data_IF_272486854281
#
_entry.id   IF_272486854281
#
_cell.length_a   1.000
_cell.length_b   1.000
_cell.length_c   1.000
_cell.angle_alpha   90.00
_cell.angle_beta   90.00
_cell.angle_gamma   90.00
#
_symmetry.space_group_name_H-M   'P 1'
#
loop_
_entity.id
_entity.type
_entity.pdbx_description
1 polymer ?
#
# COMPACT_ATOMS: atom_id res chain seq x y z
N UNK A 1 23.15 63.28 -19.68
CA UNK A 1 21.75 63.03 -20.69
C UNK A 1 21.05 62.18 -21.50
N UNK A 2 21.08 60.98 -20.90
CA UNK A 2 20.00 60.35 -20.02
C UNK A 2 19.40 59.36 -20.68
N UNK A 3 19.28 58.05 -19.76
CA UNK A 3 18.66 57.03 -20.30
C UNK A 3 17.30 56.43 -20.35
N UNK A 4 17.23 55.46 -21.33
CA UNK A 4 15.73 55.32 -21.81
C UNK A 4 14.98 54.49 -20.44
N UNK A 5 13.69 54.58 -20.40
CA UNK A 5 12.71 54.12 -19.90
C UNK A 5 12.83 52.98 -20.24
N UNK A 6 12.18 52.00 -18.27
CA UNK A 6 12.13 50.25 -18.37
C UNK A 6 10.82 50.70 -17.91
N UNK A 7 9.65 50.01 -18.72
CA UNK A 7 8.26 49.99 -18.07
C UNK A 7 8.15 49.17 -17.27
N UNK A 8 7.70 49.45 -15.29
CA UNK A 8 7.14 49.23 -15.04
C UNK A 8 5.83 48.48 -14.95
N UNK A 9 5.45 47.06 -14.52
CA UNK A 9 4.05 46.89 -14.47
C UNK A 9 3.67 47.18 -13.37
N UNK A 10 2.19 46.99 -13.36
CA UNK A 10 1.25 47.64 -12.50
C UNK A 10 0.95 46.53 -10.90
N UNK A 11 1.24 46.55 -9.80
CA UNK A 11 0.89 46.19 -8.82
C UNK A 11 -0.20 45.28 -8.67
N UNK A 12 -0.03 44.37 -8.12
CA UNK A 12 -1.21 43.11 -7.75
C UNK A 12 -1.77 44.09 -6.84
N UNK A 13 -3.04 44.51 -6.80
CA UNK A 13 -4.14 45.00 -5.57
C UNK A 13 -4.68 44.11 -4.61
N UNK A 14 -4.71 43.96 -3.50
CA UNK A 14 -4.96 43.17 -2.39
C UNK A 14 -6.00 44.05 -1.70
N UNK A 15 -7.41 43.98 -2.39
CA UNK A 15 -8.30 44.23 -1.73
C UNK A 15 -9.46 43.45 -2.47
N UNK A 16 -9.67 42.62 -2.31
CA UNK A 16 -11.37 41.76 -2.37
C UNK A 16 -11.39 41.04 -1.22
N UNK A 17 -12.52 41.41 -0.70
CA UNK A 17 -12.89 40.73 0.59
C UNK A 17 -13.29 38.84 0.29
N UNK A 18 -12.61 38.27 0.89
CA UNK A 18 -12.22 36.65 0.77
C UNK A 18 -14.32 36.35 1.42
N UNK A 19 -14.93 36.34 0.27
CA UNK A 19 -16.17 35.39 0.41
C UNK A 19 -15.76 34.51 1.43
N UNK A 20 -16.52 33.78 2.72
CA UNK A 20 -16.13 32.70 3.78
C UNK A 20 -16.44 31.55 2.36
N UNK A 21 -14.99 30.70 2.50
CA UNK A 21 -14.77 29.30 1.90
C UNK A 21 -15.35 28.39 3.01
N UNK A 22 -16.49 28.26 2.72
CA UNK A 22 -17.53 27.22 3.76
C UNK A 22 -16.43 25.94 3.93
N UNK A 23 -16.07 25.86 4.93
CA UNK A 23 -15.13 24.75 5.25
C UNK A 23 -16.20 23.41 4.67
N UNK A 24 -16.14 22.95 3.72
CA UNK A 24 -16.52 21.69 3.21
C UNK A 24 -16.01 20.32 3.82
N UNK A 25 -16.39 20.08 4.79
CA UNK A 25 -16.32 18.99 5.23
C UNK A 25 -16.82 17.83 5.04
N UNK A 26 -15.68 16.75 4.44
CA UNK A 26 -15.93 15.81 3.79
C UNK A 26 -15.88 14.54 4.81
N UNK A 27 -17.36 14.40 4.91
CA UNK A 27 -17.98 12.70 5.52
C UNK A 27 -17.74 12.21 4.61
N UNK A 28 -16.66 11.07 5.29
CA UNK A 28 -16.78 9.49 5.11
C UNK A 28 -17.69 9.21 5.59
N UNK A 29 -18.62 8.27 4.20
CA UNK A 29 -19.49 7.33 4.57
C UNK A 29 -20.95 8.37 3.98
N UNK A 30 -20.99 8.16 2.21
CA UNK A 30 -21.82 7.76 1.89
C UNK A 30 -22.83 9.15 0.98
N UNK A 31 -22.52 8.81 -0.59
CA UNK A 31 -23.72 8.95 -1.23
C UNK A 31 -23.66 8.95 -2.35
N UNK A 32 -24.25 8.65 -3.51
CA UNK A 32 -24.33 8.34 -4.99
C UNK A 32 -23.78 9.49 -5.75
N UNK A 33 -23.06 9.02 -6.87
CA UNK A 33 -22.84 9.09 -8.08
C UNK A 33 -23.26 9.80 -8.84
N UNK A 34 -22.86 11.05 -9.34
CA UNK A 34 -22.60 11.79 -10.65
C UNK A 34 -21.88 11.73 -11.59
N UNK A 35 -21.68 11.06 -12.94
CA UNK A 35 -21.03 11.40 -13.58
C UNK A 35 -21.17 10.27 -14.77
N UNK A 36 -21.93 10.03 -15.53
CA UNK A 36 -22.01 9.40 -16.79
C UNK A 36 -21.31 9.27 -18.05
N UNK A 37 -19.90 9.51 -17.99
CA UNK A 37 -19.83 10.20 -19.42
C UNK A 37 -17.85 9.40 -19.96
N UNK A 38 -17.58 7.96 -19.38
CA UNK A 38 -16.75 7.30 -19.71
C UNK A 38 -16.49 6.02 -19.10
N UNK A 39 -17.09 5.48 -19.22
CA UNK A 39 -17.33 3.84 -18.19
C UNK A 39 -16.65 2.87 -19.76
N UNK A 40 -15.27 2.12 -19.29
CA UNK A 40 -14.61 1.49 -20.29
C UNK A 40 -15.07 0.52 -20.36
N UNK A 41 -16.67 0.04 -21.17
CA UNK A 41 -16.75 -1.34 -20.99
C UNK A 41 -15.65 -2.80 -21.45
N UNK A 42 -15.32 -3.21 -20.02
CA UNK A 42 -14.96 -4.52 -20.29
C UNK A 42 -15.71 -5.80 -21.26
N UNK A 43 -14.36 -6.12 -22.19
CA UNK A 43 -14.45 -6.96 -23.17
C UNK A 43 -13.95 -8.62 -22.87
N UNK A 44 -14.15 -9.29 -22.97
CA UNK A 44 -13.65 -10.50 -22.25
C UNK A 44 -13.03 -10.82 -23.70
N UNK A 45 -11.34 -11.45 -23.59
CA UNK A 45 -10.80 -11.18 -24.27
C UNK A 45 -10.55 -12.84 -25.21
N UNK A 46 -11.67 -13.81 -24.79
CA UNK A 46 -11.64 -15.16 -25.23
C UNK A 46 -12.26 -14.29 -26.78
N UNK A 47 -12.21 -15.00 -28.31
CA UNK A 47 -12.51 -14.85 -29.04
C UNK A 47 -14.17 -14.99 -29.62
N UNK A 48 -14.68 -16.20 -28.58
CA UNK A 48 -16.34 -16.42 -28.47
C UNK A 48 -16.75 -16.02 -27.13
N UNK A 49 -16.19 -15.01 -27.28
CA UNK A 49 -17.13 -14.52 -25.60
C UNK A 49 -17.56 -13.64 -25.82
N UNK A 50 -19.37 -13.46 -25.60
CA UNK A 50 -19.97 -12.03 -25.69
C UNK A 50 -19.84 -11.26 -24.68
N UNK A 51 -18.89 -11.36 -23.05
CA UNK A 51 -19.47 -10.61 -21.75
C UNK A 51 -18.91 -9.31 -21.87
N UNK A 52 -20.02 -8.48 -21.88
CA UNK A 52 -19.49 -7.11 -21.46
C UNK A 52 -20.24 -7.04 -19.94
N UNK A 53 -18.77 -5.74 -18.93
CA UNK A 53 -19.83 -5.50 -17.92
C UNK A 53 -19.35 -4.16 -18.56
N UNK A 54 -20.65 -3.06 -17.73
CA UNK A 54 -20.49 -1.89 -17.69
C UNK A 54 -19.98 -0.85 -16.91
N UNK A 55 -18.81 -1.58 -16.44
CA UNK A 55 -17.64 -0.50 -15.84
C UNK A 55 -18.05 -0.27 -14.50
N UNK A 56 -19.15 -0.01 -14.10
CA UNK A 56 -19.96 1.12 -13.11
C UNK A 56 -19.77 0.39 -12.12
N UNK A 57 -19.68 -0.62 -11.99
CA UNK A 57 -19.72 -1.68 -10.68
C UNK A 57 -18.55 -1.50 -9.77
N UNK A 58 -18.67 -1.17 -8.64
CA UNK A 58 -17.73 -1.22 -7.66
C UNK A 58 -16.77 -2.76 -7.13
N UNK A 59 -17.89 -3.35 -8.21
CA UNK A 59 -16.75 -4.74 -8.16
C UNK A 59 -16.56 -5.58 -9.54
N UNK A 60 -16.09 -4.08 -10.77
CA UNK A 60 -15.88 -4.24 -11.91
C UNK A 60 -14.56 -5.48 -11.63
N UNK A 61 -13.73 -5.40 -10.82
CA UNK A 61 -12.33 -6.56 -11.08
C UNK A 61 -13.04 -7.86 -10.54
N UNK A 62 -13.96 -8.13 -9.86
CA UNK A 62 -14.58 -9.44 -8.81
C UNK A 62 -15.07 -9.77 -10.43
N UNK A 63 -15.56 -9.60 -10.92
CA UNK A 63 -16.78 -9.90 -12.11
C UNK A 63 -16.09 -10.28 -13.05
N UNK A 64 -14.66 -9.70 -13.49
CA UNK A 64 -13.87 -9.82 -14.62
C UNK A 64 -13.61 -10.78 -14.43
N UNK A 65 -12.88 -11.04 -13.12
CA UNK A 65 -11.95 -12.63 -12.89
C UNK A 65 -13.39 -13.96 -12.36
N UNK A 66 -14.21 -13.56 -12.07
CA UNK A 66 -15.03 -14.73 -11.85
C UNK A 66 -15.81 -15.12 -13.02
N UNK A 67 -15.84 -14.13 -14.19
CA UNK A 67 -16.22 -14.24 -15.77
C UNK A 67 -14.98 -15.40 -16.45
N UNK A 68 -13.99 -14.89 -16.35
CA UNK A 68 -12.61 -15.28 -16.96
C UNK A 68 -12.61 -16.60 -16.27
N UNK A 69 -12.61 -17.22 -15.27
CA UNK A 69 -12.93 -18.94 -14.54
C UNK A 69 -13.32 -19.66 -15.73
N UNK A 70 -14.85 -19.16 -16.09
CA UNK A 70 -15.26 -19.53 -16.89
C UNK A 70 -15.00 -20.43 -18.19
N UNK A 71 -14.22 -19.77 -18.47
CA UNK A 71 -13.01 -19.64 -19.71
C UNK A 71 -11.64 -20.75 -19.29
N UNK A 72 -11.45 -21.08 -18.40
CA UNK A 72 -10.42 -21.89 -17.96
C UNK A 72 -10.74 -23.28 -18.13
N UNK A 73 -10.58 -24.51 -18.96
CA UNK A 73 -10.63 -25.81 -18.89
C UNK A 73 -10.08 -26.38 -17.46
N UNK A 74 -11.03 -27.28 -16.78
CA UNK A 74 -10.57 -28.11 -15.39
C UNK A 74 -10.96 -29.34 -16.03
N UNK A 75 -10.23 -30.60 -15.40
CA UNK A 75 -11.07 -31.77 -15.51
C UNK A 75 -10.70 -32.28 -14.16
N UNK A 76 -11.98 -32.15 -13.15
CA UNK A 76 -11.94 -32.82 -11.50
C UNK A 76 -13.13 -33.13 -11.28
N UNK A 77 -12.88 -34.46 -10.88
CA UNK A 77 -13.51 -35.58 -10.39
C UNK A 77 -14.26 -34.84 -9.23
N UNK A 78 -15.34 -34.76 -8.88
CA UNK A 78 -15.62 -34.12 -7.71
C UNK A 78 -15.82 -34.98 -6.61
N UNK A 79 -14.98 -35.37 -5.50
CA UNK A 79 -14.81 -36.39 -4.44
C UNK A 79 -16.24 -36.89 -3.70
N UNK A 80 -17.09 -36.12 -4.06
CA UNK A 80 -18.20 -36.63 -3.12
C UNK A 80 -19.19 -37.07 -4.35
N UNK A 81 -19.16 -37.00 -5.55
CA UNK A 81 -19.70 -37.25 -6.43
C UNK A 81 -19.72 -37.32 -7.70
N UNK A 82 -20.56 -38.24 -8.61
CA UNK A 82 -20.21 -38.17 -9.90
C UNK A 82 -19.42 -37.57 -10.98
N UNK A 83 -20.41 -36.17 -10.62
CA UNK A 83 -20.04 -34.73 -11.25
C UNK A 83 -17.96 -34.48 -11.99
N UNK A 84 -18.07 -34.44 -12.76
CA UNK A 84 -16.82 -33.82 -13.42
C UNK A 84 -16.87 -32.70 -13.80
N UNK A 85 -16.28 -32.24 -12.66
CA UNK A 85 -16.24 -30.31 -12.99
C UNK A 85 -15.09 -29.63 -14.14
N UNK A 86 -15.81 -29.07 -15.32
CA UNK A 86 -15.12 -29.12 -16.60
C UNK A 86 -14.52 -27.33 -16.68
N UNK A 87 -15.05 -27.00 -15.95
CA UNK A 87 -14.06 -25.36 -16.06
C UNK A 87 -13.63 -24.65 -13.99
N UNK A 88 -12.71 -23.66 -13.96
CA UNK A 88 -12.42 -23.61 -13.01
C UNK A 88 -13.23 -22.68 -12.58
N UNK A 89 -14.51 -21.99 -12.85
CA UNK A 89 -15.52 -21.58 -12.56
C UNK A 89 -16.47 -22.33 -11.21
N UNK A 90 -16.37 -23.48 -11.80
CA UNK A 90 -17.59 -24.92 -10.93
C UNK A 90 -16.76 -24.93 -9.77
N UNK A 91 -15.84 -25.00 -9.47
CA UNK A 91 -14.84 -26.04 -8.39
C UNK A 91 -15.65 -25.20 -7.62
N UNK A 92 -16.47 -24.48 -7.09
CA UNK A 92 -17.19 -24.30 -6.08
C UNK A 92 -18.39 -25.34 -5.91
N UNK A 93 -18.51 -26.28 -6.68
CA UNK A 93 -19.10 -27.62 -6.71
C UNK A 93 -18.87 -28.31 -5.46
N UNK A 94 -17.41 -28.32 -5.04
CA UNK A 94 -16.98 -28.98 -3.95
C UNK A 94 -17.36 -28.20 -2.61
N UNK A 95 -17.19 -27.15 -2.32
CA UNK A 95 -17.79 -26.99 -1.25
C UNK A 95 -19.37 -26.88 -1.10
N UNK A 96 -20.18 -27.02 -1.94
CA UNK A 96 -21.61 -27.14 -2.19
C UNK A 96 -22.00 -28.17 -2.34
N UNK A 97 -21.39 -28.93 -2.95
CA UNK A 97 -21.81 -31.12 -2.68
C UNK A 97 -21.09 -31.34 -1.24
N UNK A 98 -20.51 -31.14 -0.60
CA UNK A 98 -20.14 -31.32 0.96
C UNK A 98 -20.99 -30.83 1.80
N UNK A 99 -22.07 -29.42 1.63
CA UNK A 99 -22.65 -28.85 2.55
C UNK A 99 -24.01 -29.82 2.00
N UNK A 100 -24.68 -30.00 0.70
CA UNK A 100 -25.47 -30.73 0.34
C UNK A 100 -25.82 -32.29 0.69
N UNK A 101 -24.11 -32.92 0.67
CA UNK A 101 -24.00 -34.20 1.54
C UNK A 101 -24.35 -34.37 3.19
N UNK A 102 -24.18 -33.20 3.46
CA UNK A 102 -23.52 -32.96 4.70
C UNK A 102 -22.49 -33.95 5.08
N UNK A 103 -21.38 -34.04 4.53
CA UNK A 103 -20.28 -34.76 4.00
C UNK A 103 -19.00 -33.36 3.95
N UNK A 104 -17.98 -33.92 4.53
CA UNK A 104 -16.43 -33.08 4.80
C UNK A 104 -15.82 -33.17 3.37
N UNK A 105 -15.86 -32.58 2.63
CA UNK A 105 -14.49 -32.61 1.50
C UNK A 105 -13.16 -32.61 1.71
N UNK A 106 -13.28 -33.97 1.29
CA UNK A 106 -11.32 -34.46 1.89
C UNK A 106 -10.13 -33.04 1.68
N UNK A 107 -9.74 -32.89 2.56
CA UNK A 107 -8.43 -32.16 2.59
C UNK A 107 -7.67 -32.26 1.37
N UNK A 108 -7.25 -33.70 0.87
CA UNK A 108 -6.44 -33.57 -0.36
C UNK A 108 -7.11 -33.07 -1.83
N UNK A 109 -8.31 -33.02 -1.39
CA UNK A 109 -9.34 -32.33 -2.36
C UNK A 109 -9.78 -30.88 -2.50
N UNK A 110 -9.63 -30.25 -1.51
CA UNK A 110 -9.58 -28.76 -0.76
C UNK A 110 -7.84 -28.49 -1.04
N UNK A 111 -6.46 -28.86 -1.03
CA UNK A 111 -5.63 -28.89 -1.66
C UNK A 111 -5.23 -28.60 -2.86
N UNK A 112 -6.11 -29.67 -3.88
CA UNK A 112 -6.08 -29.73 -5.04
C UNK A 112 -6.86 -28.67 -5.78
N UNK A 113 -8.06 -28.35 -5.36
CA UNK A 113 -9.13 -27.26 -5.71
C UNK A 113 -8.43 -25.69 -5.40
N UNK A 114 -7.57 -25.80 -4.64
CA UNK A 114 -6.84 -24.28 -4.13
C UNK A 114 -5.56 -24.29 -5.32
N UNK A 115 -4.92 -25.70 -5.99
CA UNK A 115 -3.90 -25.60 -6.81
C UNK A 115 -4.45 -25.23 -8.27
N UNK A 116 -5.32 -25.74 -8.89
CA UNK A 116 -6.87 -25.80 -10.16
C UNK A 116 -6.62 -24.38 -10.26
N UNK A 117 -7.43 -23.63 -8.82
CA UNK A 117 -7.52 -22.33 -8.98
C UNK A 117 -6.15 -21.10 -9.06
N UNK A 118 -5.30 -21.56 -8.24
CA UNK A 118 -3.82 -21.66 -8.85
C UNK A 118 -3.34 -20.90 -9.72
N UNK A 119 -3.73 -22.19 -10.66
CA UNK A 119 -3.36 -22.44 -11.62
C UNK A 119 -4.08 -21.60 -12.89
N UNK A 120 -5.71 -21.59 -12.70
CA UNK A 120 -6.57 -20.69 -13.64
C UNK A 120 -6.43 -19.34 -13.74
N UNK A 121 -6.26 -18.71 -12.19
CA UNK A 121 -5.39 -17.44 -12.45
C UNK A 121 -4.52 -16.80 -12.67
N UNK A 122 -2.85 -18.10 -12.66
CA UNK A 122 -2.03 -17.83 -13.70
C UNK A 122 -2.25 -17.25 -15.25
N UNK A 123 -3.23 -18.41 -15.63
CA UNK A 123 -3.90 -18.58 -17.20
C UNK A 123 -4.08 -17.00 -17.68
N UNK A 124 -5.25 -16.68 -16.67
CA UNK A 124 -5.87 -15.54 -16.73
C UNK A 124 -4.87 -14.41 -16.68
N UNK A 125 -3.84 -14.14 -15.65
CA UNK A 125 -2.56 -12.79 -15.76
C UNK A 125 -1.97 -13.05 -17.62
N UNK A 126 -1.64 -14.19 -17.38
CA UNK A 126 -0.75 -14.29 -18.98
C UNK A 126 -2.31 -14.29 -20.31
N UNK A 127 -3.27 -14.33 -19.82
CA UNK A 127 -4.46 -13.41 -21.18
C UNK A 127 -4.26 -12.59 -21.32
N UNK A 128 -4.44 -11.95 -19.96
CA UNK A 128 -4.39 -10.45 -19.56
C UNK A 128 -3.02 -9.89 -20.23
N UNK A 129 -2.05 -10.28 -20.35
CA UNK A 129 -0.79 -10.05 -20.60
C UNK A 129 -1.15 -9.69 -22.23
N UNK A 130 -1.20 -10.71 -22.63
CA UNK A 130 -1.37 -10.83 -24.15
C UNK A 130 -2.22 -9.90 -24.60
N UNK A 131 -3.23 -9.91 -24.12
CA UNK A 131 -4.56 -8.40 -24.53
C UNK A 131 -3.88 -7.19 -24.57
N UNK A 132 -2.81 -7.03 -23.57
CA UNK A 132 -2.30 -5.68 -23.48
C UNK A 132 -1.25 -5.73 -24.73
N UNK A 133 -1.34 -4.64 -25.54
CA UNK A 133 -0.33 -4.69 -26.54
C UNK A 133 1.15 -4.10 -26.09
N UNK A 134 1.96 -3.89 -26.91
CA UNK A 134 2.93 -3.74 -26.05
C UNK A 134 3.13 -2.46 -25.76
N UNK A 135 2.40 -1.27 -25.59
CA UNK A 135 2.20 -0.04 -25.09
C UNK A 135 1.62 -0.67 -23.81
N UNK A 136 0.87 -1.08 -23.29
CA UNK A 136 -0.12 -1.49 -22.29
C UNK A 136 0.63 -2.66 -21.16
N UNK A 137 1.94 -3.38 -21.40
CA UNK A 137 2.26 -4.35 -21.00
C UNK A 137 3.19 -4.24 -19.85
N UNK A 138 2.86 -3.17 -18.88
CA UNK A 138 3.56 -2.29 -17.62
C UNK A 138 2.10 -2.50 -17.05
N UNK A 139 0.88 -2.06 -16.82
CA UNK A 139 -0.20 -2.18 -15.98
C UNK A 139 -0.47 -3.73 -15.62
N UNK A 140 -0.53 -4.61 -16.04
CA UNK A 140 -1.09 -5.27 -16.19
C UNK A 140 -0.83 -6.48 -14.67
N UNK A 141 0.62 -6.27 -14.39
CA UNK A 141 0.67 -7.02 -13.59
C UNK A 141 -0.06 -6.95 -11.62
N UNK A 142 -0.36 -5.87 -12.14
CA UNK A 142 -1.29 -5.26 -10.85
C UNK A 142 -2.42 -6.36 -10.24
N UNK A 143 -3.18 -6.93 -11.40
CA UNK A 143 -4.60 -7.87 -10.91
C UNK A 143 -4.10 -8.92 -10.19
N UNK A 144 -3.01 -9.43 -10.48
CA UNK A 144 -2.95 -11.52 -10.38
C UNK A 144 -2.28 -11.28 -8.72
N UNK A 145 -2.88 -10.32 -7.95
CA UNK A 145 -1.82 -10.33 -6.33
C UNK A 145 -1.85 -10.90 -5.44
N UNK A 146 -2.64 -12.10 -5.53
CA UNK A 146 -3.90 -12.80 -4.93
C UNK A 146 -2.65 -14.57 -4.34
N UNK A 147 -1.58 -14.73 -5.15
CA UNK A 147 -0.65 -16.06 -5.00
C UNK A 147 0.96 -15.56 -5.58
N UNK A 148 1.48 -15.91 -4.35
CA UNK A 148 2.59 -16.07 -4.52
C UNK A 148 2.91 -16.84 -5.51
N UNK A 149 3.99 -16.85 -6.31
CA UNK A 149 4.60 -17.74 -7.06
C UNK A 149 6.11 -16.91 -7.48
N UNK A 150 6.98 -17.80 -6.64
CA UNK A 150 8.28 -17.63 -6.81
C UNK A 150 9.01 -18.53 -7.66
N UNK A 151 9.18 -17.81 -8.70
CA UNK A 151 9.94 -19.10 -9.68
C UNK A 151 11.54 -19.82 -9.22
N UNK A 152 11.18 -20.41 -8.99
CA UNK A 152 12.42 -21.81 -9.13
C UNK A 152 13.65 -22.08 -9.87
N UNK A 153 15.16 -21.52 -8.92
CA UNK A 153 16.24 -21.64 -9.98
C UNK A 153 16.80 -22.39 -9.25
N UNK A 154 16.83 -23.93 -9.06
CA UNK A 154 17.57 -24.97 -8.52
C UNK A 154 18.78 -24.43 -7.72
N UNK A 155 19.15 -24.81 -6.72
CA UNK A 155 20.55 -25.50 -6.25
C UNK A 155 20.31 -26.30 -4.92
N UNK A 156 21.23 -27.31 -4.81
CA UNK A 156 20.87 -28.59 -4.70
C UNK A 156 20.10 -29.30 -3.36
N UNK A 157 19.12 -30.16 -2.67
CA UNK A 157 19.28 -31.14 -1.81
C UNK A 157 20.29 -31.52 -0.49
N UNK A 158 19.68 -30.87 0.29
CA UNK A 158 20.14 -31.84 1.95
C UNK A 158 18.62 -31.44 2.61
N UNK A 159 19.39 -33.08 3.41
CA UNK A 159 17.75 -33.60 4.12
C UNK A 159 17.00 -33.06 5.02
N UNK A 160 15.59 -33.64 4.70
CA UNK A 160 14.45 -33.02 5.93
C UNK A 160 15.19 -33.95 7.06
N UNK A 161 14.53 -32.66 8.33
CA UNK A 161 14.62 -33.27 9.72
C UNK A 161 13.14 -32.80 10.28
N UNK A 162 12.20 -33.45 10.47
CA UNK A 162 10.90 -32.84 10.87
C UNK A 162 10.98 -32.42 12.49
N UNK A 163 10.63 -31.22 12.79
CA UNK A 163 10.26 -31.26 14.01
C UNK A 163 9.16 -30.26 14.27
N UNK A 164 7.91 -30.50 14.78
CA UNK A 164 6.79 -30.01 15.28
C UNK A 164 7.21 -28.75 16.49
N UNK A 165 7.90 -28.02 16.16
CA UNK A 165 7.79 -26.76 17.14
C UNK A 165 7.49 -25.09 17.18
N UNK A 166 6.73 -24.62 17.68
CA UNK A 166 6.62 -22.90 17.50
C UNK A 166 7.76 -22.46 17.11
N UNK A 167 8.28 -21.77 15.90
CA UNK A 167 9.98 -21.67 15.90
C UNK A 167 10.43 -19.92 16.75
N UNK A 168 9.35 -19.39 17.30
CA UNK A 168 9.16 -18.15 17.98
C UNK A 168 9.48 -18.34 19.49
N UNK A 169 9.63 -19.40 20.07
CA UNK A 169 10.54 -19.88 21.40
C UNK A 169 11.56 -19.82 21.57
N UNK A 170 12.37 -20.10 20.43
CA UNK A 170 14.30 -20.47 20.45
C UNK A 170 14.75 -19.51 19.91
N UNK A 171 14.80 -18.63 21.24
CA UNK A 171 16.87 -18.47 21.12
C UNK A 171 16.83 -17.03 20.37
N UNK A 172 16.92 -15.54 21.46
CA UNK A 172 17.31 -14.76 20.55
C UNK A 172 18.84 -14.37 20.26
N UNK A 173 19.45 -15.78 19.62
CA UNK A 173 20.83 -15.30 19.40
C UNK A 173 20.70 -15.75 17.68
N UNK A 174 20.14 -16.04 16.99
CA UNK A 174 20.16 -15.77 15.87
C UNK A 174 20.21 -14.51 14.78
N UNK A 175 20.01 -13.39 15.35
CA UNK A 175 19.79 -12.32 14.76
C UNK A 175 21.26 -11.65 14.88
N UNK A 176 21.93 -12.59 14.75
CA UNK A 176 23.87 -12.24 14.44
C UNK A 176 23.76 -11.84 12.59
N UNK A 177 22.99 -11.13 12.27
CA UNK A 177 23.28 -10.49 11.35
C UNK A 177 23.93 -9.38 11.22
N UNK A 178 24.88 -9.17 10.36
CA UNK A 178 26.02 -8.33 10.16
C UNK A 178 25.83 -6.63 11.21
N UNK A 179 26.42 -5.86 11.86
CA UNK A 179 26.28 -4.88 12.35
C UNK A 179 26.59 -4.07 11.35
N UNK A 180 25.60 -4.26 9.91
CA UNK A 180 25.72 -3.00 8.81
C UNK A 180 25.03 -1.57 9.60
N UNK A 181 25.67 -0.72 10.61
CA UNK A 181 25.22 0.59 10.56
C UNK A 181 24.61 1.25 9.53
N UNK A 182 23.43 1.55 9.81
CA UNK A 182 22.94 2.59 9.03
C UNK A 182 23.45 3.46 8.52
N UNK A 183 23.68 4.33 7.46
CA UNK A 183 24.17 5.23 6.74
C UNK A 183 23.34 6.34 7.73
N UNK A 184 24.65 7.60 8.25
CA UNK A 184 23.70 8.55 8.76
C UNK A 184 24.27 9.99 8.07
N UNK A 185 23.63 11.24 8.26
CA UNK A 185 23.25 12.35 7.66
C UNK A 185 23.07 13.51 8.32
N UNK A 186 23.64 14.79 7.56
CA UNK A 186 23.90 15.74 8.36
C UNK A 186 22.18 16.69 8.37
N UNK A 187 21.81 16.83 9.22
CA UNK A 187 20.39 17.22 9.49
C UNK A 187 19.68 18.47 8.52
N UNK A 188 20.76 19.78 8.95
CA UNK A 188 20.62 20.96 8.20
C UNK A 188 20.82 20.68 6.57
N UNK A 189 21.45 19.77 5.87
CA UNK A 189 21.59 19.52 4.66
C UNK A 189 20.32 18.66 4.78
N UNK A 190 19.63 17.85 4.42
CA UNK A 190 18.50 17.32 4.86
C UNK A 190 17.27 18.37 4.89
N UNK A 191 17.30 18.99 5.46
CA UNK A 191 16.44 20.61 6.03
C UNK A 191 16.54 21.16 4.01
N UNK A 192 17.54 21.66 3.98
CA UNK A 192 17.71 22.47 3.01
C UNK A 192 17.05 21.95 1.62
N UNK A 193 17.69 20.46 1.58
CA UNK A 193 17.04 19.63 0.10
C UNK A 193 15.47 19.74 0.25
N UNK A 194 14.79 19.11 1.58
CA UNK A 194 13.24 19.63 1.17
C UNK A 194 12.65 20.27 1.32
N UNK A 195 13.05 21.59 1.92
CA UNK A 195 12.82 23.25 1.55
C UNK A 195 12.69 23.42 0.01
N UNK A 196 13.97 23.04 -0.57
CA UNK A 196 14.32 23.33 -2.34
C UNK A 196 13.44 22.39 -2.93
N UNK A 197 13.67 20.96 -2.70
CA UNK A 197 13.10 20.36 -3.65
C UNK A 197 12.14 19.59 -3.06
N UNK A 198 11.68 19.42 -1.73
CA UNK A 198 10.73 18.92 -1.34
C UNK A 198 10.93 17.06 -1.02
N UNK A 199 12.46 16.72 -1.11
CA UNK A 199 12.63 15.67 -0.74
C UNK A 199 14.24 15.59 -0.36
N UNK A 200 14.44 14.58 0.05
CA UNK A 200 15.95 14.46 0.78
C UNK A 200 16.08 12.62 0.53
N UNK A 201 17.57 12.24 -0.17
CA UNK A 201 17.22 10.55 -0.26
C UNK A 201 18.62 10.35 -0.03
N UNK A 202 18.62 8.94 0.81
CA UNK A 202 20.02 8.72 1.45
C UNK A 202 19.60 6.85 0.94
N UNK A 203 20.79 6.58 -0.13
CA UNK A 203 20.94 4.88 0.10
C UNK A 203 21.84 4.62 0.77
N UNK A 204 20.32 3.41 1.81
CA UNK A 204 21.74 2.83 2.67
C UNK A 204 20.88 1.35 2.63
N UNK A 205 22.03 0.66 2.08
CA UNK A 205 22.13 -0.76 1.78
C UNK A 205 21.19 -2.32 3.38
N UNK A 206 21.60 -0.95 4.49
CA UNK A 206 21.39 -2.01 5.83
C UNK A 206 19.57 -1.57 6.03
N UNK A 207 19.26 -0.74 5.92
CA UNK A 207 17.65 -0.43 5.70
C UNK A 207 17.03 -0.75 4.56
N UNK A 208 17.83 -1.17 3.30
CA UNK A 208 17.04 -1.67 2.14
C UNK A 208 16.87 -3.77 2.73
N UNK A 209 18.44 -4.10 3.42
CA UNK A 209 17.92 -5.93 3.59
C UNK A 209 17.27 -5.79 4.73
N UNK A 210 17.14 -4.99 6.07
CA UNK A 210 16.18 -4.53 6.65
C UNK A 210 14.44 -4.57 6.39
N UNK A 211 13.95 -4.15 5.67
CA UNK A 211 13.30 -3.39 4.47
C UNK A 211 12.56 -4.83 3.91
N UNK A 212 13.31 -5.72 3.57
CA UNK A 212 13.48 -7.33 2.59
C UNK A 212 12.98 -8.39 3.83
N UNK A 213 13.53 -7.76 4.94
CA UNK A 213 13.65 -9.08 6.03
C UNK A 213 11.82 -8.87 6.43
N UNK A 214 11.25 -7.24 7.05
CA UNK A 214 10.54 -6.78 7.41
C UNK A 214 9.33 -7.62 6.41
N UNK A 215 9.64 -7.51 5.12
CA UNK A 215 8.20 -8.14 4.16
C UNK A 215 8.13 -9.09 4.19
N UNK A 216 9.68 -10.08 4.34
CA UNK A 216 9.39 -11.35 3.97
C UNK A 216 8.13 -11.69 5.69
N UNK A 217 8.10 -11.40 6.51
CA UNK A 217 6.51 -10.91 7.84
C UNK A 217 5.80 -10.88 7.55
N UNK A 218 4.91 -10.66 6.07
CA UNK A 218 3.72 -9.65 5.77
C UNK A 218 3.76 -8.90 6.29
N UNK A 219 4.51 -7.48 6.42
CA UNK A 219 4.80 -6.26 7.08
C UNK A 219 3.96 -6.25 7.98
N UNK A 220 4.39 -7.08 9.38
CA UNK A 220 3.73 -6.80 10.77
C UNK A 220 3.54 -5.49 11.56
N UNK A 221 3.13 -4.17 11.09
CA UNK A 221 3.09 -2.86 11.42
C UNK A 221 2.28 -2.87 12.29
N UNK A 222 1.52 -3.79 12.62
CA UNK A 222 0.88 -3.27 14.03
C UNK A 222 0.97 -4.20 15.01
N UNK A 223 2.11 -4.71 15.01
CA UNK A 223 2.33 -5.77 16.32
C UNK A 223 3.89 -4.87 16.99
N UNK A 224 4.38 -5.26 18.32
CA UNK A 224 5.00 -4.24 19.20
C UNK A 224 6.68 -4.21 18.29
N UNK A 225 6.94 -5.81 17.87
CA UNK A 225 8.23 -5.67 17.08
C UNK A 225 7.77 -5.16 15.80
N UNK A 226 7.02 -4.74 15.40
CA UNK A 226 6.95 -4.31 13.98
C UNK A 226 6.70 -2.78 14.14
N UNK A 227 6.34 -2.27 15.65
CA UNK A 227 6.36 -0.40 15.59
C UNK A 227 8.10 -0.63 16.04
N UNK A 228 8.60 -0.96 16.57
CA UNK A 228 9.77 -1.28 16.86
C UNK A 228 10.70 -1.27 15.81
N UNK A 229 10.36 -2.19 14.85
CA UNK A 229 11.66 -1.81 13.54
C UNK A 229 11.30 -0.81 12.93
N UNK A 230 9.61 -0.06 13.15
CA UNK A 230 9.43 1.27 11.78
C UNK A 230 10.51 2.53 12.80
N UNK A 231 9.80 1.96 14.47
CA UNK A 231 10.79 3.20 15.02
C UNK A 231 12.12 3.98 14.55
N UNK A 232 13.13 2.07 15.14
CA UNK A 232 14.51 2.30 14.83
C UNK A 232 15.23 2.46 13.53
N UNK A 233 14.15 2.12 12.37
CA UNK A 233 14.63 3.06 10.68
C UNK A 233 13.92 4.23 10.57
N UNK A 234 13.67 4.86 12.02
CA UNK A 234 12.68 6.02 11.25
C UNK A 234 12.85 7.14 12.50
N UNK A 235 12.04 7.07 13.65
CA UNK A 235 11.87 8.53 14.11
C UNK A 235 13.29 8.17 15.75
N UNK A 236 13.26 7.31 16.10
CA UNK A 236 14.19 6.93 16.73
C UNK A 236 15.95 7.32 15.99
N UNK A 237 15.63 7.13 15.27
CA UNK A 237 17.26 7.75 14.66
C UNK A 237 17.50 9.57 14.78
N UNK A 238 18.28 9.45 15.25
CA UNK A 238 18.67 10.95 15.73
C UNK A 238 18.57 11.97 14.42
N UNK A 239 19.65 11.38 13.57
CA UNK A 239 19.57 12.39 12.17
C UNK A 239 17.77 13.00 11.29
N UNK A 240 16.93 11.51 11.07
CA UNK A 240 15.92 11.78 11.10
C UNK A 240 14.84 12.81 12.17
N UNK A 241 15.18 12.41 13.13
CA UNK A 241 14.34 13.50 14.38
C UNK A 241 14.91 14.50 14.09
N UNK A 242 16.11 14.80 14.06
CA UNK A 242 16.56 16.30 14.28
C UNK A 242 15.93 17.06 12.94
N UNK A 243 15.71 16.63 12.13
CA UNK A 243 14.98 17.07 10.67
C UNK A 243 13.33 17.47 10.96
N UNK A 244 12.86 16.43 11.57
CA UNK A 244 11.55 16.53 12.03
C UNK A 244 11.15 17.74 13.15
N UNK A 245 12.13 17.56 14.16
CA UNK A 245 12.39 18.88 15.11
C UNK A 245 12.21 20.27 14.62
N UNK A 246 13.24 20.47 13.55
CA UNK A 246 14.20 21.37 13.16
C UNK A 246 12.85 21.81 12.17
N UNK A 247 12.56 21.22 11.50
CA UNK A 247 10.88 22.02 10.14
C UNK A 247 9.76 21.54 11.04
N UNK A 248 8.89 21.02 12.20
CA UNK A 248 8.04 20.62 12.60
C UNK A 248 7.69 21.21 14.25
N UNK A 249 6.84 21.95 14.97
CA UNK A 249 6.40 22.20 16.05
C UNK A 249 6.23 20.51 16.66
N UNK A 250 6.83 20.26 17.41
CA UNK A 250 5.97 19.09 18.96
C UNK A 250 5.67 18.03 17.56
N UNK A 251 6.68 17.32 16.53
CA UNK A 251 6.48 16.54 15.90
C UNK A 251 5.72 15.12 16.72
N UNK A 252 5.27 14.67 15.78
CA UNK A 252 3.99 13.20 16.57
C UNK A 252 3.81 12.73 15.02
N UNK A 253 4.20 10.94 15.40
CA UNK A 253 3.59 9.77 14.31
C UNK A 253 2.54 9.28 14.45
N UNK A 254 1.82 9.88 13.14
CA UNK A 254 0.27 9.73 13.06
C UNK A 254 0.17 8.67 11.92
N UNK A 255 0.50 8.17 10.82
CA UNK A 255 0.50 7.37 10.12
C UNK A 255 1.45 6.09 10.09
N UNK A 256 1.16 4.89 8.92
CA UNK A 256 1.79 4.08 8.47
C UNK A 256 1.21 3.32 7.27
N UNK A 257 1.79 3.06 6.47
CA UNK A 257 1.16 2.86 4.77
C UNK A 257 2.36 1.97 4.13
N UNK A 258 1.89 1.07 3.03
CA UNK A 258 3.27 0.76 2.17
C UNK A 258 2.53 0.80 1.12
N UNK A 259 3.23 1.26 -0.06
CA UNK A 259 2.71 1.76 -1.41
C UNK A 259 3.47 0.45 -2.36
N UNK A 260 3.27 0.89 -3.42
CA UNK A 260 4.38 0.08 -4.07
C UNK A 260 4.00 -0.22 -6.39
N UNK A 261 4.96 -0.48 -6.92
CA UNK A 261 4.14 -0.50 -8.35
C UNK A 261 2.48 -0.92 -8.75
N UNK A 262 1.59 -1.00 -7.49
CA UNK A 262 0.31 -1.58 -7.91
C UNK A 262 -0.39 -0.04 -7.89
N UNK A 263 0.59 0.83 -7.48
CA UNK A 263 -0.32 1.83 -7.40
C UNK A 263 -0.27 2.20 -9.07
N UNK A 264 -1.74 3.26 -9.68
CA UNK A 264 -2.35 3.10 -11.23
C UNK A 264 -1.01 4.35 -12.06
N UNK A 265 -0.48 3.58 -13.11
CA UNK A 265 0.66 4.36 -13.97
C UNK A 265 -0.40 5.47 -14.51
N UNK A 266 0.41 6.66 -14.85
CA UNK A 266 0.00 7.75 -15.57
C UNK A 266 -0.50 8.66 -14.22
N UNK A 267 -0.67 8.14 -12.99
CA UNK A 267 -1.09 9.34 -12.05
C UNK A 267 0.16 9.80 -10.90
N UNK A 268 0.32 10.96 -10.01
CA UNK A 268 1.52 11.25 -9.13
C UNK A 268 0.16 10.96 -8.04
N UNK A 269 0.71 10.68 -7.04
CA UNK A 269 0.39 10.61 -5.19
C UNK A 269 0.61 11.34 -4.38
N UNK A 270 0.45 11.77 -3.60
CA UNK A 270 0.68 12.65 -2.20
C UNK A 270 0.13 12.08 -1.12
N UNK A 271 0.22 12.34 0.03
CA UNK A 271 -0.13 12.89 1.46
C UNK A 271 -0.86 13.72 1.44
N UNK A 272 -0.51 15.28 1.02
CA UNK A 272 -1.40 16.09 1.53
C UNK A 272 -1.47 16.75 0.37
N UNK A 273 -2.69 17.98 0.10
CA UNK A 273 -2.40 18.82 -0.98
C UNK A 273 -1.01 19.83 -1.06
N UNK A 274 -0.85 20.41 -2.11
CA UNK A 274 0.13 21.70 -2.17
C UNK A 274 -0.36 22.62 -1.44
N UNK A 275 0.41 23.28 -1.10
CA UNK A 275 0.38 24.57 -0.23
C UNK A 275 1.67 25.96 -0.55
N UNK A 276 1.50 27.11 -0.10
CA UNK A 276 2.74 27.58 0.13
C UNK A 276 3.11 27.80 1.85
N UNK A 277 2.38 26.86 2.66
CA UNK A 277 2.64 27.11 4.18
C UNK A 277 3.73 26.46 4.76
N UNK A 278 3.77 26.87 5.45
CA UNK A 278 5.15 25.66 6.31
C UNK A 278 4.71 24.24 6.18
N UNK A 279 5.76 23.79 6.59
CA UNK A 279 6.02 22.01 6.31
C UNK A 279 5.32 21.70 8.06
N UNK A 280 3.95 20.81 7.66
CA UNK A 280 3.35 20.76 8.51
C UNK A 280 3.19 19.34 9.08
N UNK A 281 3.86 18.33 7.79
CA UNK A 281 3.74 16.56 7.45
C UNK A 281 5.36 16.34 6.84
N UNK A 282 5.88 15.26 7.16
CA UNK A 282 7.31 15.08 6.85
C UNK A 282 6.80 13.42 6.99
N UNK A 283 6.69 12.90 5.54
CA UNK A 283 6.61 11.59 4.86
C UNK A 283 8.12 10.91 5.19
N UNK A 284 8.35 10.10 6.24
CA UNK A 284 9.67 9.09 5.99
C UNK A 284 9.32 7.84 5.16
N UNK A 285 10.08 7.12 3.83
CA UNK A 285 10.04 6.30 3.20
C UNK A 285 11.27 5.52 3.24
N UNK A 286 10.81 4.26 3.68
CA UNK A 286 11.76 3.06 3.77
C UNK A 286 11.73 2.08 2.83
N UNK A 287 12.70 2.21 1.79
CA UNK A 287 12.75 1.78 0.38
C UNK A 287 13.03 0.11 0.71
N UNK A 288 12.58 -0.09 -0.47
CA UNK A 288 13.11 -2.04 -0.61
C UNK A 288 14.50 -2.12 -2.05
N UNK A 289 15.13 -2.92 -1.45
CA UNK A 289 16.11 -2.95 -2.99
C UNK A 289 15.45 -3.21 -4.20
N UNK A 290 16.11 -2.38 -5.04
CA UNK A 290 15.67 -2.19 -6.59
C UNK A 290 14.20 -1.71 -6.87
N UNK A 291 14.27 -0.67 -5.96
CA UNK A 291 12.80 0.35 -6.27
C UNK A 291 13.01 1.48 -6.71
N UNK A 292 12.24 2.20 -7.90
CA UNK A 292 12.21 2.88 -8.47
C UNK A 292 11.06 4.09 -8.33
N UNK A 293 11.37 5.26 -7.97
CA UNK A 293 10.54 6.17 -7.88
C UNK A 293 10.62 7.05 -8.67
N UNK A 294 9.45 8.12 -9.00
CA UNK A 294 9.84 9.46 -9.56
C UNK A 294 9.52 10.58 -9.06
N UNK A 295 10.11 11.37 -8.42
CA UNK A 295 9.87 12.32 -7.65
C UNK A 295 9.20 13.66 -8.82
N UNK A 296 7.93 14.16 -8.24
CA UNK A 296 7.38 15.50 -9.33
C UNK A 296 7.41 16.75 -8.27
N UNK A 297 8.93 17.47 -8.41
CA UNK A 297 9.54 18.64 -7.69
C UNK A 297 9.14 19.50 -7.85
N UNK A 298 8.70 20.74 -7.18
CA UNK A 298 8.04 21.82 -7.27
C UNK A 298 6.23 21.46 -7.19
N UNK A 299 6.20 20.15 -6.60
CA UNK A 299 4.43 19.61 -6.48
C UNK A 299 3.64 20.31 -5.19
N UNK A 300 5.04 20.35 -4.08
CA UNK A 300 4.75 20.73 -2.85
C UNK A 300 3.98 21.78 -2.56
N UNK A 301 4.15 22.92 -3.65
CA UNK A 301 3.46 24.65 -3.50
C UNK A 301 2.64 24.42 -4.03
N UNK A 302 1.51 23.30 -5.17
CA UNK A 302 1.04 23.53 -5.99
C UNK A 302 -0.64 22.56 -5.75
N UNK A 303 -1.28 23.82 -5.87
CA UNK A 303 -3.12 22.75 -5.42
C UNK A 303 -2.83 21.99 -6.96
N UNK A 304 -3.61 20.85 -7.43
CA UNK A 304 -4.18 19.85 -8.24
C UNK A 304 -4.78 19.41 -8.07
N UNK A 305 -5.45 19.43 -9.22
CA UNK A 305 -6.96 18.48 -9.24
C UNK A 305 -6.48 17.04 -8.64
N UNK A 306 -7.38 16.49 -7.81
CA UNK A 306 -7.95 15.67 -6.94
C UNK A 306 -9.08 14.73 -8.17
N UNK A 307 -8.13 13.07 -8.38
CA UNK A 307 -9.43 12.22 -8.77
C UNK A 307 -9.74 11.12 -7.79
N UNK A 308 -10.63 11.86 -7.45
CA UNK A 308 -11.65 11.62 -5.75
C UNK A 308 -11.87 9.84 -5.62
N UNK A 309 -12.39 9.41 -6.86
CA UNK A 309 -12.28 7.89 -6.40
C UNK A 309 -10.88 7.13 -6.56
N UNK A 310 -10.02 7.20 -6.83
CA UNK A 310 -8.59 6.87 -7.16
C UNK A 310 -7.96 6.72 -5.65
N UNK A 311 -8.72 8.12 -5.29
CA UNK A 311 -7.41 8.73 -3.80
C UNK A 311 -8.46 7.94 -2.93
N UNK A 312 -9.78 7.73 -2.95
CA UNK A 312 -10.75 7.18 -1.95
C UNK A 312 -9.96 5.67 -1.67
N UNK A 313 -9.89 5.24 -2.93
CA UNK A 313 -8.90 3.85 -3.00
C UNK A 313 -8.03 3.31 -2.14
N UNK A 314 -7.01 4.73 -2.53
CA UNK A 314 -5.53 4.41 -2.41
C UNK A 314 -5.06 4.96 -0.61
N UNK A 315 -6.42 5.87 -0.13
CA UNK A 315 -5.68 6.90 0.88
C UNK A 315 -5.06 7.38 0.38
N UNK A 316 -4.85 8.09 -0.33
CA UNK A 316 -3.39 9.20 -0.81
C UNK A 316 -4.15 9.92 -1.94
N UNK A 317 -3.76 10.75 -2.43
CA UNK A 317 -4.59 12.13 -3.30
C UNK A 317 -3.64 11.98 -4.71
N UNK A 318 -4.85 11.46 -5.57
CA UNK A 318 -4.33 10.85 -6.70
C UNK A 318 -4.13 12.00 -7.74
N UNK A 319 -2.95 12.41 -8.94
CA UNK A 319 -3.09 13.73 -9.75
C UNK A 319 -2.74 12.86 -11.14
N UNK A 320 -3.60 13.01 -12.01
CA UNK A 320 -3.09 12.68 -13.48
C UNK A 320 -1.52 13.18 -13.57
N UNK A 321 -0.69 12.83 -13.81
CA UNK A 321 0.74 13.50 -14.64
C UNK A 321 0.20 14.26 -15.77
N UNK A 322 0.18 15.53 -15.80
CA UNK A 322 0.24 16.13 -17.27
C UNK A 322 1.20 16.84 -17.44
N UNK A 323 1.96 16.54 -18.66
CA UNK A 323 3.36 16.81 -19.05
C UNK A 323 3.34 18.19 -19.12
N UNK A 324 4.29 19.03 -18.84
CA UNK A 324 4.36 20.57 -19.04
C UNK A 324 3.55 21.67 -18.29
N UNK A 325 3.42 20.83 -16.83
CA UNK A 325 3.17 21.80 -16.09
C UNK A 325 4.40 23.03 -15.53
N UNK A 326 4.09 24.30 -15.48
CA UNK A 326 5.20 25.10 -15.16
C UNK A 326 6.09 25.07 -13.93
N UNK A 327 7.03 24.57 -14.09
CA UNK A 327 7.61 24.53 -12.21
C UNK A 327 7.71 23.21 -11.76
N UNK A 328 7.31 21.96 -12.26
CA UNK A 328 6.88 20.54 -12.20
C UNK A 328 7.95 20.12 -12.65
N UNK A 329 9.35 19.45 -11.52
CA UNK A 329 10.15 18.94 -12.62
C UNK A 329 10.27 17.13 -12.10
N UNK A 330 10.22 16.36 -13.35
CA UNK A 330 10.34 14.91 -12.60
C UNK A 330 12.03 14.34 -12.42
N UNK A 331 12.19 13.96 -10.97
CA UNK A 331 13.42 13.30 -11.18
C UNK A 331 12.85 12.20 -10.59
N UNK A 332 13.36 11.24 -11.63
CA UNK A 332 13.67 9.34 -11.29
C UNK A 332 14.98 9.19 -10.21
N UNK A 333 14.34 8.22 -9.85
CA UNK A 333 15.33 7.63 -8.47
C UNK A 333 15.48 6.35 -8.19
N UNK A 334 16.32 5.57 -8.51
CA UNK A 334 16.64 4.20 -8.42
C UNK A 334 17.56 4.14 -7.11
N UNK A 335 17.27 2.91 -6.29
CA UNK A 335 17.51 2.51 -4.65
C UNK A 335 17.89 1.24 -4.72
N UNK A 336 18.80 1.30 -5.32
CA UNK A 336 19.48 -0.40 -5.82
C UNK A 336 20.05 -1.03 -4.55
N UNK A 337 20.37 -0.68 -3.43
CA UNK A 337 20.45 -1.53 -2.27
C UNK A 337 19.53 -0.93 -1.31
N UNK A 338 18.19 -0.42 -1.63
CA UNK A 338 17.43 0.21 -0.92
C UNK A 338 17.62 1.63 -0.29
N UNK A 339 17.01 2.36 1.30
CA UNK A 339 17.23 3.00 1.50
C UNK A 339 16.46 3.97 1.69
N UNK A 340 16.25 5.24 2.50
CA UNK A 340 15.53 6.37 3.40
C UNK A 340 14.98 7.56 2.59
N UNK A 341 13.80 8.11 2.52
CA UNK A 341 13.69 9.09 1.89
C UNK A 341 13.10 9.74 2.61
N UNK A 342 13.16 10.97 2.95
CA UNK A 342 12.27 12.47 3.88
C UNK A 342 11.97 13.28 2.55
N UNK A 343 10.45 13.24 3.11
CA UNK A 343 9.68 14.07 2.05
C UNK A 343 8.61 15.25 2.63
N UNK A 344 8.53 16.01 1.91
CA UNK A 344 7.50 16.97 2.54
C UNK A 344 6.27 16.19 2.03
N UNK A 345 5.57 16.05 2.70
CA UNK A 345 4.20 14.75 2.48
C UNK A 345 2.67 15.42 1.50
N UNK A 346 3.48 16.63 1.03
CA UNK A 346 2.72 17.18 -0.30
C UNK A 346 3.72 16.97 -1.56
N UNK A 347 4.45 16.89 -2.00
CA UNK A 347 5.85 16.05 -2.82
C UNK A 347 4.83 15.03 -3.28
N UNK A 348 4.15 15.33 -4.99
CA UNK A 348 4.16 14.30 -5.26
C UNK A 348 5.17 12.77 -5.74
N UNK A 349 4.72 11.81 -5.74
CA UNK A 349 5.04 10.75 -6.62
C UNK A 349 5.14 9.39 -6.70
N UNK A 350 5.30 8.87 -7.75
CA UNK A 350 5.06 7.83 -8.24
C UNK A 350 6.07 6.55 -8.92
N UNK A 351 5.47 5.28 -8.31
CA UNK A 351 6.05 4.42 -7.52
C UNK A 351 6.36 3.57 -8.85
N UNK A 352 7.76 3.05 -9.79
CA UNK A 352 7.65 2.34 -10.61
C UNK A 352 7.97 1.14 -10.38
N UNK A 353 8.85 0.83 -9.79
CA UNK A 353 8.94 -0.93 -9.12
C UNK A 353 9.28 -0.41 -8.13
N UNK A 354 9.31 -1.91 -7.29
CA UNK A 354 9.67 -1.96 -5.54
C UNK A 354 8.62 -1.34 -4.93
N UNK A 355 8.61 -1.30 -3.64
CA UNK A 355 7.76 -0.85 -2.78
C UNK A 355 8.43 -0.32 -1.90
N UNK A 356 7.63 1.26 -0.85
CA UNK A 356 8.02 2.03 0.04
C UNK A 356 7.26 1.33 1.69
N UNK A 357 7.65 1.38 2.57
CA UNK A 357 7.05 1.85 3.69
C UNK A 357 7.13 3.63 4.44
N UNK A 358 5.42 4.13 4.35
CA UNK A 358 5.65 5.65 4.24
C UNK A 358 5.79 5.52 6.00
N UNK A 359 5.83 6.33 6.32
CA UNK A 359 5.74 6.41 8.06
C UNK A 359 5.38 8.11 7.95
N UNK A 360 4.31 8.57 8.34
CA UNK A 360 4.14 9.82 8.44
C UNK A 360 4.32 10.77 9.69
N UNK A 361 4.95 11.39 10.51
CA UNK A 361 5.20 12.57 11.25
C UNK A 361 4.63 13.49 10.69
N UNK A 362 3.47 14.17 11.68
CA UNK A 362 2.89 15.40 11.86
C UNK A 362 2.95 16.34 13.07
N UNK A 363 3.08 17.75 12.67
CA UNK A 363 2.36 18.71 13.72
C UNK A 363 1.21 18.48 15.08
N UNK A 364 0.94 18.46 15.68
CA UNK A 364 -0.41 18.08 16.73
C UNK A 364 -1.42 18.93 16.55
N UNK A 365 -1.67 19.95 15.13
CA UNK A 365 -2.32 20.80 14.66
C UNK A 365 -2.93 19.86 13.69
N UNK A 366 -2.05 19.45 12.89
CA UNK A 366 -2.51 18.63 11.42
C UNK A 366 -2.97 17.34 12.13
N UNK A 367 -2.41 16.55 13.35
CA UNK A 367 -2.93 15.25 13.44
C UNK A 367 -4.51 15.24 14.01
N UNK A 368 -4.76 16.25 14.48
CA UNK A 368 -6.50 16.76 15.09
C UNK A 368 -7.58 16.43 13.55
N UNK A 369 -7.07 16.20 12.33
CA UNK A 369 -7.70 15.96 10.94
C UNK A 369 -7.62 14.19 10.81
N UNK A 370 -6.43 14.10 11.54
CA UNK A 370 -6.15 11.98 11.04
C UNK A 370 -6.92 11.46 11.83
N UNK A 371 -7.34 10.23 11.25
CA UNK A 371 -7.84 9.13 11.92
C UNK A 371 -6.79 8.44 12.82
N UNK A 372 -7.27 8.32 13.76
CA UNK A 372 -6.10 7.51 14.65
C UNK A 372 -5.69 6.19 14.02
N UNK A 373 -4.52 5.90 14.34
CA UNK A 373 -4.07 4.04 14.04
C UNK A 373 -4.77 3.26 14.73
N UNK A 374 -5.70 2.50 14.00
CA UNK A 374 -5.93 1.31 14.74
C UNK A 374 -5.17 0.52 15.39
N UNK A 375 -4.43 -0.35 16.46
CA UNK A 375 -3.91 -0.80 17.51
C UNK A 375 -4.77 -2.12 18.06
N UNK A 376 -4.11 -3.57 17.89
CA UNK A 376 -4.47 -4.40 18.09
C UNK A 376 -3.94 -4.77 19.83
N UNK A 377 -4.84 -4.43 20.68
CA UNK A 377 -4.04 -4.22 22.07
C UNK A 377 -3.68 -5.89 22.23
N UNK A 378 -2.13 -5.06 22.94
CA UNK A 378 -1.37 -6.38 23.87
C UNK A 378 -0.90 -5.26 24.50
N UNK A 379 -0.31 -5.85 25.45
CA UNK A 379 0.78 -5.79 26.70
C UNK A 379 1.90 -5.40 26.04
N UNK A 380 2.64 -6.14 25.47
CA UNK A 380 3.94 -5.61 24.63
C UNK A 380 3.47 -4.40 23.50
N UNK A 381 2.94 -4.26 22.50
CA UNK A 381 2.61 -3.30 21.51
C UNK A 381 1.81 -2.03 22.52
N UNK A 382 1.56 -2.52 23.49
CA UNK A 382 0.77 -0.72 24.97
C UNK A 382 2.59 -0.45 25.64
N UNK A 383 3.26 -1.66 26.05
CA UNK A 383 4.67 -1.38 25.86
C UNK A 383 5.54 -0.52 25.49
N UNK A 384 5.64 -0.72 24.26
CA UNK A 384 6.02 -0.35 22.70
C UNK A 384 6.12 0.92 22.77
N UNK A 385 4.80 1.16 22.66
CA UNK A 385 4.25 2.58 22.41
C UNK A 385 4.54 3.66 23.69
N UNK A 386 4.30 3.26 24.99
CA UNK A 386 4.83 3.83 25.77
C UNK A 386 6.28 4.22 26.12
N UNK A 387 7.59 3.07 25.79
CA UNK A 387 8.45 3.54 25.64
C UNK A 387 8.97 4.31 24.50
N UNK A 388 8.45 4.44 23.28
CA UNK A 388 8.26 5.73 22.41
C UNK A 388 8.28 6.99 22.77
N UNK A 389 6.90 6.94 23.64
CA UNK A 389 6.40 8.23 24.39
C UNK A 389 7.38 8.93 24.94
N UNK A 390 8.06 7.91 26.10
CA UNK A 390 9.43 8.22 27.01
C UNK A 390 10.34 8.76 26.11
N UNK A 391 10.62 8.24 24.86
CA UNK A 391 11.97 9.11 24.04
C UNK A 391 11.84 10.24 23.14
N UNK A 392 9.95 10.38 23.43
CA UNK A 392 9.61 11.99 22.99
C UNK A 392 8.58 11.92 21.48
N UNK A 393 8.66 10.26 20.83
CA UNK A 393 7.41 10.34 19.74
C UNK A 393 6.15 9.66 20.71
N UNK A 394 5.58 10.53 20.47
CA UNK A 394 4.06 10.35 20.34
C UNK A 394 3.60 9.69 19.54
N UNK A 395 2.45 8.72 19.41
CA UNK A 395 1.65 7.82 18.33
C UNK A 395 0.73 7.71 18.47
N UNK A 396 0.07 8.45 17.69
CA UNK A 396 -1.27 8.83 17.40
C UNK A 396 -1.88 7.99 17.00
N UNK A 397 -2.86 6.81 18.03
CA UNK A 397 -3.44 5.80 18.34
C UNK A 397 -4.91 5.60 18.78
N UNK A 398 -5.47 4.66 18.34
CA UNK A 398 -6.68 3.94 19.23
C UNK A 398 -6.03 2.37 19.41
N UNK A 399 -6.37 2.10 20.69
CA UNK A 399 -6.96 0.89 20.70
C UNK A 399 -8.12 -0.04 19.89
N UNK A 400 -8.06 -0.95 19.02
CA UNK A 400 -9.21 -1.70 18.64
C UNK A 400 -9.76 -2.79 19.76
N UNK A 401 -11.21 -2.18 20.01
CA UNK A 401 -11.92 -2.76 20.65
C UNK A 401 -11.94 -4.21 20.13
N UNK A 402 -11.38 -5.45 21.27
CA UNK A 402 -11.35 -6.53 20.23
C UNK A 402 -13.24 -6.85 21.60
N UNK A 403 -14.46 -6.98 20.59
CA UNK A 403 -15.73 -7.78 20.94
C UNK A 403 -15.11 -8.48 22.45
N UNK A 404 -15.16 -8.65 23.02
CA UNK A 404 -14.95 -10.10 23.88
C UNK A 404 -16.52 -10.96 23.76
N UNK A 405 -16.03 -11.98 23.21
CA UNK A 405 -17.66 -12.96 23.03
C UNK A 405 -17.59 -13.53 21.18
N UNK A 406 -16.70 -12.59 20.46
CA UNK A 406 -16.22 -13.70 18.83
C UNK A 406 -15.35 -14.51 19.72
N UNK A 407 -15.88 -15.55 20.50
CA UNK A 407 -15.00 -17.56 20.34
C UNK A 407 -14.70 -17.69 19.44
N UNK A 408 -13.79 -17.85 19.51
CA UNK A 408 -12.67 -18.32 17.83
C UNK A 408 -14.14 -19.48 17.82
N UNK A 409 -14.54 -19.37 16.26
CA UNK A 409 -15.26 -20.33 15.85
C UNK A 409 -14.70 -21.74 15.47
N UNK A 410 -14.31 -22.56 16.51
CA UNK A 410 -14.13 -23.76 16.75
C UNK A 410 -14.62 -24.55 15.51
N UNK A 411 -14.66 -25.15 14.64
CA UNK A 411 -15.31 -25.95 13.54
C UNK A 411 -15.08 -27.18 13.75
N UNK A 412 -15.71 -27.61 15.12
CA UNK A 412 -16.24 -28.55 15.81
C UNK A 412 -17.23 -28.41 17.31
N UNK A 413 -18.71 -28.52 16.50
CA UNK A 413 -19.74 -29.20 17.04
C UNK A 413 -21.10 -28.52 17.13
N UNK A 414 -22.00 -28.65 16.52
CA UNK A 414 -23.19 -28.75 15.85
C UNK A 414 -24.14 -29.76 16.96
N UNK A 415 -24.42 -29.64 17.97
CA UNK A 415 -24.93 -30.16 18.94
C UNK A 415 -26.65 -29.81 19.01
N UNK A 416 -27.79 -31.29 18.22
CA UNK A 416 -28.95 -30.56 18.27
C UNK A 416 -29.37 -30.70 19.95
N UNK A 417 -30.37 -29.82 20.07
CA UNK A 417 -31.32 -30.14 20.71
C UNK A 417 -32.96 -30.25 20.46
N UNK A 418 -33.67 -30.94 19.96
CA UNK A 418 -35.05 -30.78 19.58
C UNK A 418 -35.72 -29.97 20.11
N UNK A 419 -37.21 -30.05 20.00
CA UNK A 419 -38.84 -29.31 20.09
C UNK A 419 -39.17 -29.83 21.17
N UNK A 420 -39.48 -29.26 21.73
CA UNK A 420 -41.24 -29.59 22.28
C UNK A 420 -41.93 -27.88 21.85
#
# INVERSE_FOLDING_TARGET
TGPRNMQLRPPCNPSTPLKEFKEVRFDLWGTKSADPGLSSAFFCPEPKCNYKTDGTTRHHSQLRQRHYRTHVPCEYKCPLCPKIIKKASELRHMTDCGKRRRQRVPDKALKDKERLEKQANKKLCQVLDAAAGPQTQHSLWTICGNSICATDQRAPTLAANTIHGNPWVGDSSAFLLDDLHAASFVPTIAEKSINRTGSFILGDRAIGRRVMDFASFGFPTKSARGLEFLAKNSVCRVDVWSVCKAMMKCPSWGFIGIYGAVLTGGYMYRFHGGSSKNVNAIAIQLWSTDSEIVFHEGTQTQCTDIHENLSSYWGLLATKVCSGRHGVVQKRVTMKDGGLALLDSRLGFSIISGYTICILIATDEELRFWAQMGMPYSDELKWEIHRLREEGCNVNHNWLVTKPGGSGMDCTSIGRTTTS
#
